data_IF_632655559541
#
_entry.id   IF_632655559541
#
_cell.length_a   1.000
_cell.length_b   1.000
_cell.length_c   1.000
_cell.angle_alpha   90.00
_cell.angle_beta   90.00
_cell.angle_gamma   90.00
#
_symmetry.space_group_name_H-M   'P 1'
#
loop_
_entity.id
_entity.type
_entity.pdbx_description
1 polymer ?
#
# COMPACT_ATOMS: atom_id res chain seq x y z
N UNK A 1 -12.79 14.40 -6.73
CA UNK A 1 -12.32 12.96 -7.05
C UNK A 1 -11.11 12.84 -6.10
N UNK A 2 -11.27 12.12 -5.00
CA UNK A 2 -10.63 11.99 -3.87
C UNK A 2 -9.64 11.24 -3.65
N UNK A 3 -8.61 11.82 -3.61
CA UNK A 3 -7.26 10.56 -3.92
C UNK A 3 -6.52 10.40 -2.27
N UNK A 4 -6.23 9.38 -1.82
CA UNK A 4 -5.84 8.90 -0.81
C UNK A 4 -4.02 8.32 -0.54
N UNK A 5 -3.68 8.81 -0.41
CA UNK A 5 -2.20 8.54 0.08
C UNK A 5 -2.18 8.36 1.60
N UNK A 6 -1.58 7.78 2.02
CA UNK A 6 -1.43 7.23 3.40
C UNK A 6 -0.10 7.23 3.98
N UNK A 7 0.20 8.15 4.72
CA UNK A 7 1.80 7.72 5.09
C UNK A 7 1.74 8.04 6.57
N UNK A 8 2.34 6.68 6.68
CA UNK A 8 3.17 6.16 8.20
C UNK A 8 4.40 6.74 8.58
N UNK A 9 4.78 6.87 10.22
CA UNK A 9 5.82 6.94 10.93
C UNK A 9 7.06 6.33 10.15
N UNK A 10 6.81 5.54 9.17
CA UNK A 10 7.72 4.60 8.28
C UNK A 10 7.80 4.88 6.56
N UNK A 11 8.60 4.74 5.91
CA UNK A 11 8.94 5.14 4.84
C UNK A 11 7.62 4.11 3.77
N UNK A 12 6.41 3.87 4.39
CA UNK A 12 5.74 2.63 3.92
C UNK A 12 4.47 3.82 3.66
N UNK A 13 4.11 3.48 2.29
CA UNK A 13 3.39 3.96 1.24
C UNK A 13 2.21 2.85 0.85
N UNK A 14 0.78 3.13 1.09
CA UNK A 14 -0.24 2.72 0.69
C UNK A 14 -0.96 3.26 -0.42
N UNK A 15 -0.79 2.81 -1.59
CA UNK A 15 -1.28 3.55 -2.67
C UNK A 15 -2.51 3.01 -3.12
N UNK A 16 -3.64 4.12 -3.62
CA UNK A 16 -4.28 3.37 -4.01
C UNK A 16 -5.07 4.28 -5.17
N UNK A 17 -6.12 3.52 -5.77
CA UNK A 17 -7.13 4.47 -6.48
C UNK A 17 -7.91 3.61 -7.63
N UNK A 18 -9.07 4.48 -8.12
CA UNK A 18 -10.11 4.01 -8.76
C UNK A 18 -9.07 3.80 -10.14
N UNK A 19 -9.75 2.51 -11.00
CA UNK A 19 -9.29 1.85 -12.22
C UNK A 19 -8.80 3.16 -12.97
N UNK A 20 -7.85 3.35 -14.02
CA UNK A 20 -6.89 4.26 -14.76
C UNK A 20 -6.63 5.51 -13.71
N UNK A 21 -6.64 5.91 -12.49
CA UNK A 21 -6.30 6.56 -11.76
C UNK A 21 -4.89 7.06 -12.16
N UNK A 22 -3.92 6.17 -12.63
CA UNK A 22 -2.47 6.33 -12.53
C UNK A 22 -1.63 5.53 -11.70
N UNK A 23 -2.28 4.63 -11.04
CA UNK A 23 -2.09 3.55 -9.71
C UNK A 23 -0.50 3.37 -10.05
N UNK A 24 -0.47 2.44 -11.26
CA UNK A 24 0.72 2.09 -11.82
C UNK A 24 1.95 2.48 -12.10
N UNK A 25 1.41 4.29 -12.95
CA UNK A 25 2.70 5.03 -13.21
C UNK A 25 2.98 5.42 -11.72
N UNK A 26 2.09 5.87 -10.71
CA UNK A 26 2.64 6.55 -9.58
C UNK A 26 3.58 4.89 -8.91
N UNK A 27 3.45 4.00 -9.22
CA UNK A 27 3.98 2.67 -8.30
C UNK A 27 5.22 2.52 -9.31
N UNK A 28 5.61 3.45 -10.07
CA UNK A 28 7.21 3.35 -11.19
C UNK A 28 7.37 4.21 -10.99
N UNK A 29 7.54 5.35 -10.62
CA UNK A 29 7.80 6.32 -10.01
C UNK A 29 8.42 6.42 -8.52
N UNK A 30 8.12 5.77 -7.78
CA UNK A 30 8.23 5.02 -6.47
C UNK A 30 9.59 4.29 -6.68
N UNK A 31 9.68 3.50 -7.60
CA UNK A 31 10.79 2.63 -7.55
C UNK A 31 11.67 3.25 -8.10
N UNK A 32 11.48 4.04 -8.83
CA UNK A 32 12.29 5.03 -9.25
C UNK A 32 13.20 5.98 -8.28
N UNK A 33 12.51 6.16 -6.98
CA UNK A 33 13.01 6.82 -6.10
C UNK A 33 13.29 5.84 -4.85
N UNK A 34 13.64 4.94 -4.94
CA UNK A 34 14.27 3.64 -4.43
C UNK A 34 13.19 3.11 -3.36
N UNK A 35 11.75 2.81 -3.69
CA UNK A 35 11.02 2.08 -2.70
C UNK A 35 10.94 1.13 -3.51
N UNK A 36 10.68 0.22 -2.36
CA UNK A 36 10.29 -1.83 -2.80
C UNK A 36 8.79 -1.40 -3.29
N UNK A 37 8.38 -1.63 -4.30
CA UNK A 37 6.62 -1.26 -4.57
C UNK A 37 6.61 -2.93 -4.67
N UNK A 38 5.37 -3.24 -4.44
CA UNK A 38 4.54 -4.18 -4.18
C UNK A 38 3.28 -3.74 -4.70
N UNK A 39 2.71 -4.51 -5.92
CA UNK A 39 1.35 -4.66 -6.22
C UNK A 39 0.28 -5.70 -6.20
N UNK A 40 -0.94 -5.66 -6.32
CA UNK A 40 -1.66 -6.78 -6.33
C UNK A 40 -1.25 -7.93 -4.95
N UNK A 41 -0.69 -7.46 -3.87
CA UNK A 41 -0.35 -8.27 -2.58
C UNK A 41 -2.11 -8.89 -2.56
N UNK A 42 -2.29 -9.68 -2.45
CA UNK A 42 -3.26 -10.39 -1.63
C UNK A 42 -3.98 -9.60 -0.11
N UNK A 43 -4.42 -8.90 0.04
CA UNK A 43 -4.73 -8.71 1.49
C UNK A 43 -4.26 -8.88 2.87
N UNK A 44 -4.70 -10.02 2.77
CA UNK A 44 -4.26 -11.43 4.18
C UNK A 44 -2.99 -11.30 4.36
N UNK A 45 -1.98 -10.96 3.21
CA UNK A 45 -0.46 -10.87 3.61
C UNK A 45 -0.09 -9.41 4.06
N UNK A 46 -0.58 -8.62 3.88
CA UNK A 46 -0.22 -6.76 3.94
C UNK A 46 0.64 -6.80 5.58
N UNK A 47 0.03 -7.34 6.81
CA UNK A 47 0.71 -7.06 7.94
C UNK A 47 1.85 -7.68 7.77
N UNK A 48 1.95 -9.17 7.24
CA UNK A 48 3.21 -9.87 7.84
C UNK A 48 4.60 -9.21 6.47
N UNK A 49 4.30 -8.70 5.35
CA UNK A 49 5.40 -8.07 4.48
C UNK A 49 5.12 -6.79 5.45
N UNK A 50 4.61 -5.48 6.09
CA UNK A 50 4.94 -4.68 6.44
C UNK A 50 6.12 -5.13 8.15
N UNK A 51 5.44 -6.01 8.67
CA UNK A 51 6.20 -6.35 10.29
C UNK A 51 7.43 -6.87 9.79
N UNK A 52 7.23 -7.66 8.58
CA UNK A 52 8.39 -8.55 7.94
C UNK A 52 9.82 -7.21 6.99
N UNK A 53 9.27 -5.90 6.80
CA UNK A 53 10.06 -5.02 6.35
C UNK A 53 10.83 -4.47 7.23
N UNK A 54 11.95 -4.04 7.05
CA UNK A 54 12.89 -3.06 7.94
C UNK A 54 12.55 -2.06 8.53
N UNK A 55 12.47 -1.59 9.89
CA UNK A 55 12.13 -0.31 10.46
C UNK A 55 12.07 0.76 9.83
N UNK A 56 13.37 1.14 8.88
CA UNK A 56 13.55 2.25 7.89
C UNK A 56 13.36 1.91 6.04
N UNK A 57 12.59 0.69 5.97
CA UNK A 57 12.01 0.26 4.72
C UNK A 57 11.41 1.44 3.77
N UNK A 58 11.84 1.70 2.80
CA UNK A 58 11.09 2.56 1.53
C UNK A 58 9.88 1.33 1.05
N UNK A 59 9.20 0.77 1.38
CA UNK A 59 8.06 0.12 1.20
C UNK A 59 6.61 0.80 0.09
N UNK A 60 6.19 0.64 -0.90
CA UNK A 60 5.00 1.08 -1.65
C UNK A 60 3.96 -0.04 -1.96
N UNK A 61 2.87 0.02 -1.30
CA UNK A 61 1.67 -0.96 -1.73
C UNK A 61 1.14 -0.49 -2.52
N UNK A 62 0.60 -1.31 -3.83
CA UNK A 62 -0.54 -1.01 -4.10
C UNK A 62 -2.18 -1.23 -3.97
N UNK A 63 -2.79 -0.98 -3.22
CA UNK A 63 -3.87 -1.65 -2.71
C UNK A 63 -5.43 -1.25 -3.95
N UNK A 64 -6.43 -2.00 -4.78
CA UNK A 64 -7.13 -1.92 -5.18
C UNK A 64 -8.23 -2.19 -5.53
N UNK A 65 -9.64 -2.48 -5.93
CA UNK A 65 -10.84 -3.55 -5.87
C UNK A 65 -10.21 -4.42 -6.56
N UNK A 66 -9.77 -4.68 -7.02
CA UNK A 66 -9.11 -6.19 -7.67
C UNK A 66 -7.40 -6.75 -7.06
N UNK A 67 -7.29 -6.45 -5.78
CA UNK A 67 -6.79 -7.22 -5.19
C UNK A 67 -7.44 -8.31 -4.34
N UNK A 68 -6.85 -9.10 -4.19
CA UNK A 68 -7.08 -10.66 -3.86
C UNK A 68 -7.50 -10.34 -2.15
N UNK A 69 -8.82 -10.42 -1.99
CA UNK A 69 -9.62 -10.38 -0.80
C UNK A 69 -9.59 -9.29 0.03
N UNK A 70 -10.08 -7.91 -1.24
CA UNK A 70 -9.77 -7.02 -0.75
C UNK A 70 -11.58 -7.03 -0.10
N UNK A 71 -11.34 -5.99 0.93
CA UNK A 71 -12.51 -5.45 1.36
C UNK A 71 -12.08 -4.52 2.28
N UNK A 72 -13.17 -3.43 2.48
CA UNK A 72 -13.05 -2.20 3.03
C UNK A 72 -12.70 -1.87 4.10
N UNK A 73 -13.51 -2.63 4.80
CA UNK A 73 -13.67 -3.04 6.33
C UNK A 73 -12.28 -4.06 6.96
N UNK A 74 -12.13 -4.69 6.34
CA UNK A 74 -10.55 -5.55 6.33
C UNK A 74 -9.28 -4.48 5.71
N UNK A 75 -9.24 -3.85 4.75
CA UNK A 75 -8.26 -2.70 4.72
C UNK A 75 -8.39 -2.18 5.88
N UNK A 76 -9.49 -1.56 6.38
CA UNK A 76 -9.26 -0.21 6.85
C UNK A 76 -8.70 -0.64 8.62
N UNK A 77 -9.58 -1.49 8.66
CA UNK A 77 -8.65 -2.42 9.91
C UNK A 77 -7.42 -2.63 10.20
N UNK A 78 -6.52 -3.17 9.22
CA UNK A 78 -5.17 -3.50 8.87
C UNK A 78 -4.50 -2.29 9.49
N UNK A 79 -5.09 -1.22 8.94
CA UNK A 79 -4.15 0.25 8.41
C UNK A 79 -4.31 0.69 9.98
N UNK A 80 -5.75 0.77 10.79
CA UNK A 80 -5.74 1.08 11.92
C UNK A 80 -4.73 0.40 12.57
N UNK A 81 -4.40 -0.39 12.73
CA UNK A 81 -3.34 -1.67 13.30
C UNK A 81 -2.10 -1.18 13.02
N UNK A 82 -1.56 -0.64 11.50
CA UNK A 82 -0.54 -0.18 11.54
C UNK A 82 -0.30 0.96 11.57
N UNK A 83 -1.12 1.76 12.06
CA UNK A 83 -0.90 3.36 12.25
C UNK A 83 -0.74 3.21 13.87
N UNK A 84 -1.42 2.32 15.02
CA UNK A 84 -0.71 2.69 16.01
C UNK A 84 0.70 2.04 16.80
#
# INVERSE_FOLDING_TARGET
MRRFVIVAESRLLLVTGLSGAGKSTFLDGLEDLGYEVVDNLPLRLLRALVEGSGKNAALAIGIDSRTGGFSSDVLLSEIDELIK
#
